data_IF_936404060003
#
_entry.id   IF_936404060003
#
_cell.length_a   1.000
_cell.length_b   1.000
_cell.length_c   1.000
_cell.angle_alpha   90.00
_cell.angle_beta   90.00
_cell.angle_gamma   90.00
#
_symmetry.space_group_name_H-M   'P 1'
#
loop_
_entity.id
_entity.type
_entity.pdbx_description
1 polymer ?
#
# COMPACT_ATOMS: atom_id res chain seq x y z
N UNK A 1 -9.21 2.99 18.32
CA UNK A 1 -9.18 4.42 17.23
C UNK A 1 -9.75 3.64 16.40
N UNK A 2 -11.24 4.65 16.09
CA UNK A 2 -12.23 4.60 14.71
C UNK A 2 -11.82 5.72 13.98
N UNK A 3 -11.76 6.06 12.90
CA UNK A 3 -12.04 7.13 12.05
C UNK A 3 -12.78 6.79 11.46
N UNK A 4 -13.41 8.19 10.18
CA UNK A 4 -14.52 8.09 9.95
C UNK A 4 -14.46 6.80 8.60
N UNK A 5 -13.46 6.40 8.35
CA UNK A 5 -13.43 5.25 7.38
C UNK A 5 -12.90 3.93 8.04
N UNK A 6 -14.18 3.17 9.01
CA UNK A 6 -13.66 2.31 9.93
C UNK A 6 -15.13 1.22 9.76
N UNK A 7 -15.26 -0.13 10.09
CA UNK A 7 -16.09 -1.20 10.06
C UNK A 7 -16.06 -1.54 11.16
N UNK A 8 -16.53 -1.88 12.05
CA UNK A 8 -16.83 -1.98 13.24
C UNK A 8 -15.80 -1.81 14.19
N UNK A 9 -15.34 0.12 14.40
CA UNK A 9 -13.98 0.28 14.88
C UNK A 9 -12.83 0.28 14.41
N UNK A 10 -12.78 -0.83 13.41
CA UNK A 10 -11.49 -1.18 12.94
C UNK A 10 -11.31 -0.12 11.09
N UNK A 11 -10.02 0.76 11.42
CA UNK A 11 -10.08 1.28 10.03
C UNK A 11 -10.31 0.57 9.08
N UNK A 12 -10.40 1.13 8.22
CA UNK A 12 -10.74 0.12 7.03
C UNK A 12 -8.84 0.22 5.96
N UNK A 13 -8.62 1.28 5.96
CA UNK A 13 -7.05 1.89 5.64
C UNK A 13 -5.45 1.12 6.36
N UNK A 14 -5.17 0.98 7.48
CA UNK A 14 -4.44 0.05 7.43
C UNK A 14 -5.32 -1.57 7.63
N UNK A 15 -6.02 -2.12 7.20
CA UNK A 15 -6.43 -3.28 6.99
C UNK A 15 -5.97 -3.29 4.92
N UNK A 16 -6.49 -2.22 4.43
CA UNK A 16 -6.10 -2.70 2.79
C UNK A 16 -4.60 -2.66 2.62
N UNK A 17 -3.74 -1.56 3.82
CA UNK A 17 -2.26 -1.63 3.12
C UNK A 17 -1.12 -2.79 3.41
N UNK A 18 -2.19 -3.95 3.59
CA UNK A 18 -1.37 -5.36 3.91
C UNK A 18 -0.80 -5.97 2.36
N UNK A 19 -2.04 -5.34 1.62
CA UNK A 19 -2.05 -5.73 0.19
C UNK A 19 -0.70 -5.46 -0.45
N UNK A 20 -0.60 -4.28 -1.07
CA UNK A 20 0.89 -3.67 -1.33
C UNK A 20 2.06 -3.86 -0.76
N UNK A 21 1.89 -4.09 0.19
CA UNK A 21 2.88 -4.79 1.31
C UNK A 21 3.65 -6.25 0.65
N UNK A 22 2.77 -7.05 1.06
CA UNK A 22 2.63 -8.11 0.77
C UNK A 22 3.04 -8.47 -0.65
N UNK A 23 2.48 -7.76 -1.77
CA UNK A 23 2.46 -8.21 -2.98
C UNK A 23 4.04 -7.77 -3.75
N UNK A 24 4.52 -6.01 -2.89
CA UNK A 24 5.55 -5.84 -3.51
C UNK A 24 6.79 -6.59 -2.76
N UNK A 25 6.79 -7.20 -1.46
CA UNK A 25 7.53 -7.44 -1.11
C UNK A 25 7.32 -9.16 -1.84
N UNK A 26 6.78 -9.81 -2.06
CA UNK A 26 6.74 -11.20 -3.22
C UNK A 26 7.52 -10.97 -4.37
N UNK A 27 7.00 -9.64 -4.96
CA UNK A 27 7.81 -9.30 -6.31
C UNK A 27 8.57 -9.51 -6.34
N UNK A 28 9.34 -8.56 -4.77
CA UNK A 28 11.03 -8.81 -4.71
C UNK A 28 11.75 -9.86 -4.97
N UNK A 29 11.14 -10.99 -4.25
CA UNK A 29 11.45 -13.05 -3.99
C UNK A 29 11.36 -13.48 -5.29
N UNK A 30 10.50 -12.98 -6.02
CA UNK A 30 10.19 -13.65 -7.32
C UNK A 30 11.27 -12.89 -8.24
N UNK A 31 11.41 -11.64 -8.50
CA UNK A 31 12.89 -10.90 -9.25
C UNK A 31 14.50 -11.94 -9.07
N UNK A 32 14.12 -11.91 -7.33
CA UNK A 32 15.38 -12.24 -7.21
C UNK A 32 15.70 -14.00 -7.96
N UNK A 33 14.59 -14.75 -7.39
CA UNK A 33 14.23 -16.13 -7.80
C UNK A 33 14.35 -15.99 -9.61
N UNK A 34 14.01 -15.33 -10.36
CA UNK A 34 14.17 -15.39 -11.51
C UNK A 34 16.05 -14.52 -11.60
N UNK A 35 16.22 -14.29 -11.19
CA UNK A 35 17.74 -13.78 -11.52
C UNK A 35 18.79 -15.18 -11.28
N UNK A 36 18.60 -15.78 -10.24
CA UNK A 36 19.30 -17.07 -9.91
C UNK A 36 18.68 -18.00 -11.02
N UNK A 37 17.48 -18.12 -10.93
CA UNK A 37 17.06 -19.46 -11.69
C UNK A 37 17.01 -19.47 -13.63
N UNK A 38 16.96 -18.41 -14.05
CA UNK A 38 16.56 -18.16 -15.55
C UNK A 38 15.23 -18.07 -15.82
N UNK A 39 14.61 -18.63 -14.81
CA UNK A 39 13.36 -18.74 -15.45
C UNK A 39 12.12 -17.68 -15.53
N UNK A 40 11.70 -17.38 -16.59
CA UNK A 40 10.75 -16.19 -17.08
C UNK A 40 9.57 -16.34 -16.60
N UNK A 41 9.17 -17.56 -15.86
CA UNK A 41 7.43 -17.49 -14.84
C UNK A 41 7.98 -16.33 -14.19
N UNK A 42 9.20 -16.49 -13.17
CA UNK A 42 8.73 -15.61 -11.96
C UNK A 42 9.14 -14.13 -12.41
N UNK A 43 9.30 -13.95 -13.54
CA UNK A 43 9.73 -12.14 -14.37
C UNK A 43 7.83 -12.05 -14.36
N UNK A 44 7.31 -12.65 -14.70
CA UNK A 44 5.33 -12.59 -15.15
C UNK A 44 4.82 -12.65 -14.03
N UNK A 45 5.22 -13.43 -12.72
CA UNK A 45 5.18 -13.14 -11.59
C UNK A 45 4.81 -12.57 -11.01
N UNK A 46 6.21 -11.75 -10.48
CA UNK A 46 6.88 -10.41 -10.03
C UNK A 46 6.24 -9.02 -10.87
N UNK A 47 6.31 -9.40 -12.41
CA UNK A 47 5.19 -8.18 -12.72
C UNK A 47 3.28 -8.26 -12.39
N UNK A 48 3.00 -9.42 -12.37
CA UNK A 48 1.32 -9.20 -11.72
C UNK A 48 1.41 -8.82 -10.66
N UNK A 49 2.36 -8.97 -9.38
CA UNK A 49 2.57 -9.15 -8.26
C UNK A 49 2.89 -7.13 -7.74
N UNK A 50 3.39 -6.04 -8.82
CA UNK A 50 3.80 -4.85 -8.91
C UNK A 50 2.14 -4.39 -9.81
N UNK A 51 2.01 -4.52 -10.33
CA UNK A 51 0.49 -4.26 -10.64
C UNK A 51 -0.73 -4.63 -9.91
N UNK A 52 -0.76 -5.88 -9.27
CA UNK A 52 -1.69 -5.73 -8.00
C UNK A 52 -1.24 -4.55 -6.66
N UNK A 53 -0.30 -4.66 -6.65
CA UNK A 53 0.21 -3.94 -5.68
C UNK A 53 -0.26 -2.72 -5.61
N UNK A 54 -0.02 -1.88 -6.79
CA UNK A 54 -0.40 -1.11 -7.09
C UNK A 54 -2.05 -0.53 -7.15
N UNK A 55 -2.70 -1.35 -7.26
CA UNK A 55 -4.29 -1.43 -6.94
C UNK A 55 -4.32 -1.75 -5.80
N UNK A 56 -3.90 -2.42 -4.68
CA UNK A 56 -3.92 -2.46 -3.45
C UNK A 56 -4.03 -1.28 -3.03
N UNK A 57 -2.63 -0.44 -3.21
CA UNK A 57 -2.49 0.53 -2.42
C UNK A 57 -3.11 1.69 -3.27
N UNK A 58 -3.78 2.14 -4.27
CA UNK A 58 -5.12 2.83 -4.99
C UNK A 58 -5.98 2.53 -3.98
N UNK A 59 -6.34 1.57 -3.62
CA UNK A 59 -7.63 1.21 -2.74
C UNK A 59 -7.26 0.93 -1.59
N UNK A 60 -6.10 1.12 -1.07
CA UNK A 60 -6.20 1.41 0.82
C UNK A 60 -5.85 3.18 0.61
N UNK A 61 -5.58 3.52 -0.41
CA UNK A 61 -5.52 5.10 -0.52
C UNK A 61 -7.48 6.07 -0.41
N UNK A 62 -8.29 5.14 -0.81
CA UNK A 62 -9.51 5.87 -0.71
C UNK A 62 -9.76 6.20 0.63
N UNK A 63 -9.77 5.28 1.22
CA UNK A 63 -10.26 5.55 3.19
C UNK A 63 -8.70 5.81 3.76
N UNK A 64 -7.93 6.27 3.61
CA UNK A 64 -6.63 6.86 3.82
C UNK A 64 -6.86 8.04 4.09
N UNK A 65 -7.69 9.01 2.58
CA UNK A 65 -7.84 10.37 2.42
C UNK A 65 -9.30 10.74 2.77
N UNK A 66 -10.07 9.62 3.04
CA UNK A 66 -11.63 10.29 3.86
C UNK A 66 -10.77 10.30 5.35
N UNK A 67 -9.90 9.28 5.39
CA UNK A 67 -9.51 9.56 7.14
C UNK A 67 -8.38 11.17 7.36
N UNK A 68 -8.04 11.32 6.37
CA UNK A 68 -7.16 12.38 6.20
C UNK A 68 -7.35 13.50 6.27
N UNK A 69 -8.71 13.74 5.42
CA UNK A 69 -9.58 14.97 5.87
C UNK A 69 -10.71 15.15 7.63
N UNK A 70 -10.40 14.37 8.07
CA UNK A 70 -10.80 14.66 9.71
C UNK A 70 -9.95 15.27 10.32
N UNK A 71 -8.58 15.32 9.92
CA UNK A 71 -7.59 15.77 11.00
C UNK A 71 -7.31 17.13 11.01
N UNK A 72 -8.05 17.61 12.23
CA UNK A 72 -8.24 18.79 12.87
C UNK A 72 -6.44 18.95 13.32
N UNK A 73 -5.75 18.55 13.73
CA UNK A 73 -4.36 18.63 14.68
C UNK A 73 -3.37 18.63 13.90
N UNK A 74 -2.46 20.00 13.78
CA UNK A 74 -1.25 20.76 12.99
C UNK A 74 -0.37 19.71 12.64
N UNK A 75 0.17 19.10 13.87
CA UNK A 75 1.25 17.74 14.16
C UNK A 75 0.96 16.45 13.63
N UNK A 76 -0.33 15.84 13.44
CA UNK A 76 -0.93 14.55 13.28
C UNK A 76 -0.87 15.10 11.66
N UNK A 77 -1.30 15.98 11.24
CA UNK A 77 -1.42 16.67 9.86
C UNK A 77 -0.41 16.90 8.75
N UNK A 78 1.20 16.84 9.47
CA UNK A 78 2.36 17.19 9.25
C UNK A 78 2.86 15.74 9.06
N UNK A 79 2.39 14.70 10.25
CA UNK A 79 2.44 13.29 9.78
C UNK A 79 1.87 12.72 8.42
N UNK A 80 0.88 13.21 8.32
CA UNK A 80 -0.40 12.25 7.21
C UNK A 80 0.29 12.62 6.07
N UNK A 81 0.80 14.33 6.17
CA UNK A 81 1.44 14.81 4.33
C UNK A 81 2.49 14.00 4.15
N UNK A 82 3.43 14.05 5.19
CA UNK A 82 4.71 13.39 5.04
C UNK A 82 4.25 12.49 4.24
N UNK A 83 3.28 10.91 4.88
CA UNK A 83 3.23 9.71 4.87
C UNK A 83 2.48 9.64 3.43
N UNK A 84 1.39 10.70 3.04
CA UNK A 84 0.63 10.90 1.56
C UNK A 84 2.16 10.88 0.68
N UNK A 85 2.60 11.54 0.44
CA UNK A 85 3.94 12.58 0.17
C UNK A 85 4.54 11.20 -0.55
N UNK A 86 4.96 10.57 0.48
CA UNK A 86 6.33 8.91 0.47
C UNK A 86 5.22 8.23 -0.20
N UNK A 87 4.09 7.57 0.05
CA UNK A 87 3.21 6.90 -0.99
C UNK A 87 2.80 7.25 -2.05
N UNK A 88 2.85 8.71 -2.37
CA UNK A 88 2.53 9.18 -3.83
C UNK A 88 3.81 8.97 -4.90
N UNK A 89 4.90 8.96 -4.03
CA UNK A 89 5.82 9.01 -4.38
C UNK A 89 6.62 7.42 -4.83
N UNK A 90 6.31 6.78 -3.95
CA UNK A 90 6.48 5.52 -4.18
C UNK A 90 5.66 4.43 -5.07
N UNK A 91 4.24 4.61 -5.25
CA UNK A 91 3.44 4.31 -6.01
C UNK A 91 3.47 4.61 -7.84
#
# INVERSE_FOLDING_TARGET
MSSPASIKKHPVHPMLVGFPIGLWVFALVCDVVHAVSGSAIWQTVATFCVAGGIVGALLAAVPGLIDYFSIDEAEMRRIANLHLAVNLGAV
#
